data_IF_165254370958
#
_entry.id   IF_165254370958
#
_cell.length_a   1.000
_cell.length_b   1.000
_cell.length_c   1.000
_cell.angle_alpha   90.00
_cell.angle_beta   90.00
_cell.angle_gamma   90.00
#
_symmetry.space_group_name_H-M   'P 1'
#
loop_
_entity.id
_entity.type
_entity.pdbx_description
1 polymer ?
#
# COMPACT_ATOMS: atom_id res chain seq x y z
N UNK A 1 -3.78 -29.98 5.22
CA UNK A 1 -2.95 -29.07 5.13
C UNK A 1 -3.35 -28.71 2.97
N UNK A 2 -4.01 -27.55 3.79
CA UNK A 2 -4.51 -26.48 2.30
C UNK A 2 -3.36 -25.82 2.21
N UNK A 3 -2.58 -26.43 0.85
CA UNK A 3 -1.69 -26.15 -0.09
C UNK A 3 -2.32 -24.65 -0.59
N UNK A 4 -1.63 -23.30 -0.05
CA UNK A 4 -1.87 -21.86 -0.55
C UNK A 4 -1.03 -21.87 -2.05
N UNK A 5 -1.77 -21.29 -2.77
CA UNK A 5 -1.55 -20.97 -3.90
C UNK A 5 -1.52 -19.82 -4.69
N UNK A 6 -0.64 -18.94 -4.99
CA UNK A 6 -0.57 -17.17 -5.48
C UNK A 6 -0.45 -17.32 -7.12
N UNK A 7 -1.41 -16.52 -7.65
CA UNK A 7 -0.82 -16.38 -9.18
C UNK A 7 -0.18 -15.42 -9.38
N UNK A 8 1.19 -15.60 -9.66
CA UNK A 8 2.13 -15.59 -10.28
C UNK A 8 2.86 -14.47 -11.49
N UNK A 9 2.72 -13.73 -11.46
CA UNK A 9 2.51 -12.67 -13.07
C UNK A 9 3.73 -12.81 -14.05
N UNK A 10 4.67 -13.60 -13.31
CA UNK A 10 5.73 -13.51 -14.15
C UNK A 10 5.76 -14.95 -14.46
N UNK A 11 5.19 -15.90 -13.89
CA UNK A 11 4.90 -17.27 -15.03
C UNK A 11 3.80 -17.26 -15.24
N UNK A 12 2.36 -16.39 -15.24
CA UNK A 12 1.19 -16.24 -15.56
C UNK A 12 0.51 -17.85 -15.41
N UNK A 13 0.47 -17.91 -14.08
CA UNK A 13 -0.17 -19.61 -13.24
C UNK A 13 -0.58 -19.41 -11.97
N UNK A 14 -1.19 -20.04 -11.37
CA UNK A 14 -1.24 -20.47 -9.85
C UNK A 14 0.25 -21.50 -9.37
N UNK A 15 0.41 -20.96 -8.44
CA UNK A 15 1.68 -21.52 -7.93
C UNK A 15 1.88 -21.71 -6.65
N UNK A 16 2.56 -22.67 -6.02
CA UNK A 16 2.06 -23.23 -4.80
C UNK A 16 2.95 -21.75 -3.83
N UNK A 17 2.71 -21.02 -3.01
CA UNK A 17 3.64 -20.10 -1.95
C UNK A 17 4.33 -21.09 -0.89
N UNK A 18 5.34 -20.63 -1.00
CA UNK A 18 6.59 -21.10 -0.34
C UNK A 18 7.25 -19.82 0.17
N UNK A 19 7.13 -19.55 1.77
CA UNK A 19 8.20 -18.49 1.96
C UNK A 19 9.37 -18.74 1.95
N UNK A 20 10.32 -17.37 1.71
CA UNK A 20 11.33 -17.31 1.55
C UNK A 20 12.44 -17.79 2.62
N UNK A 21 11.44 -17.85 4.16
CA UNK A 21 11.93 -18.29 5.60
C UNK A 21 10.87 -18.58 5.98
N UNK A 22 10.81 -20.43 6.53
CA UNK A 22 9.87 -20.54 7.25
C UNK A 22 9.27 -20.14 7.90
N UNK A 23 8.17 -19.56 7.80
CA UNK A 23 7.06 -18.92 8.67
C UNK A 23 6.57 -17.84 8.80
N UNK A 24 7.71 -16.70 7.72
CA UNK A 24 7.62 -15.77 7.55
C UNK A 24 7.48 -14.84 6.03
N UNK A 25 6.63 -14.07 6.49
CA UNK A 25 6.17 -13.39 4.80
C UNK A 25 6.48 -11.95 4.62
N UNK A 26 7.13 -11.46 3.94
CA UNK A 26 7.10 -10.07 3.12
C UNK A 26 6.34 -10.11 2.12
N UNK A 27 5.66 -8.78 2.20
CA UNK A 27 5.18 -8.33 1.24
C UNK A 27 4.84 -6.65 0.98
N UNK A 28 5.49 -6.72 -0.25
CA UNK A 28 6.10 -5.25 -0.51
C UNK A 28 4.36 -4.96 -1.73
N UNK A 29 4.00 -3.73 -1.22
CA UNK A 29 2.49 -3.19 -2.31
C UNK A 29 3.01 -1.79 -2.71
N UNK A 30 3.41 -1.23 -4.03
CA UNK A 30 3.52 0.05 -4.31
C UNK A 30 1.81 0.50 -3.60
N UNK A 31 2.11 1.81 -3.28
CA UNK A 31 1.23 2.87 -3.11
C UNK A 31 0.77 4.04 -3.91
N UNK A 32 -0.11 4.59 -3.31
CA UNK A 32 -0.07 5.87 -4.08
C UNK A 32 0.17 6.48 -4.67
N UNK A 33 0.22 7.69 -5.35
CA UNK A 33 1.27 9.16 -5.80
C UNK A 33 0.56 10.12 -5.09
N UNK A 34 0.91 10.83 -4.09
CA UNK A 34 -0.01 11.24 -3.31
C UNK A 34 0.00 12.92 -4.07
N UNK A 35 -0.75 13.39 -5.44
CA UNK A 35 -0.90 14.59 -6.24
C UNK A 35 -2.41 14.83 -6.12
N UNK A 36 -3.42 13.94 -5.23
CA UNK A 36 -4.79 14.58 -5.16
C UNK A 36 -5.50 13.67 -4.75
N UNK A 37 -6.53 13.46 -4.47
CA UNK A 37 -7.41 12.85 -3.07
C UNK A 37 -7.66 11.55 -3.88
N UNK A 38 -7.40 10.59 -3.17
CA UNK A 38 -7.66 8.52 -3.42
C UNK A 38 -9.37 8.26 -3.85
N UNK A 39 -9.40 8.29 -5.11
CA UNK A 39 -10.64 7.41 -5.84
C UNK A 39 -10.43 5.71 -5.37
N UNK A 40 -11.69 5.71 -5.62
CA UNK A 40 -12.03 4.32 -5.55
C UNK A 40 -11.25 3.04 -5.86
N UNK A 41 -10.20 3.34 -7.22
CA UNK A 41 -8.91 2.17 -7.52
C UNK A 41 -8.59 2.09 -6.40
N UNK A 42 -7.59 3.20 -5.57
CA UNK A 42 -6.93 3.29 -4.81
C UNK A 42 -7.71 2.05 -3.63
N UNK A 43 -8.71 2.92 -3.37
CA UNK A 43 -9.27 1.86 -2.24
C UNK A 43 -9.80 0.31 -2.56
N UNK A 44 -9.88 0.35 -3.89
CA UNK A 44 -9.78 -1.46 -3.94
C UNK A 44 -8.83 -2.13 -3.90
N UNK A 45 -7.27 -1.35 -4.20
CA UNK A 45 -6.07 -1.97 -4.01
C UNK A 45 -5.76 -1.96 -2.76
N UNK A 46 -5.69 -1.30 -1.50
CA UNK A 46 -5.77 -1.24 -0.10
C UNK A 46 -6.38 -2.36 0.25
N UNK A 47 -7.75 -2.62 0.09
CA UNK A 47 -8.96 -3.22 0.93
C UNK A 47 -8.10 -4.94 -0.06
N UNK A 48 -7.96 -5.25 -1.13
CA UNK A 48 -7.27 -6.45 -1.70
C UNK A 48 -6.35 -7.31 -0.67
N UNK A 49 -5.21 -5.88 -0.88
CA UNK A 49 -4.03 -6.44 0.39
C UNK A 49 -4.02 -6.53 1.30
N UNK A 50 -4.99 -5.84 2.16
CA UNK A 50 -5.53 -6.18 3.50
C UNK A 50 -5.92 -7.51 3.68
N UNK A 51 -7.12 -7.78 2.76
CA UNK A 51 -8.21 -9.05 3.32
C UNK A 51 -6.37 -10.11 3.03
N UNK A 52 -5.60 -10.32 1.90
CA UNK A 52 -4.38 -10.95 1.77
C UNK A 52 -3.59 -11.13 2.67
N UNK A 53 -3.49 -9.79 3.64
CA UNK A 53 -2.25 -9.73 5.34
C UNK A 53 -2.91 -10.55 5.77
N UNK A 54 -4.38 -10.31 6.26
CA UNK A 54 -5.13 -10.60 7.53
C UNK A 54 -5.60 -12.40 6.84
N UNK A 55 -5.53 -12.71 6.21
CA UNK A 55 -5.46 -14.35 5.72
C UNK A 55 -4.23 -14.69 6.05
N UNK A 56 -3.00 -14.04 5.63
CA UNK A 56 -1.81 -14.85 5.73
C UNK A 56 -1.51 -14.94 6.96
N UNK A 57 -1.62 -14.08 8.19
CA UNK A 57 -1.68 -13.77 9.35
C UNK A 57 -2.51 -14.88 10.30
N UNK A 58 -4.10 -15.02 9.71
CA UNK A 58 -5.09 -16.04 10.09
C UNK A 58 -4.45 -17.22 10.26
N UNK A 59 -3.70 -17.65 8.81
CA UNK A 59 -3.69 -19.31 8.50
C UNK A 59 -2.05 -19.46 9.54
N UNK A 60 -1.32 -18.57 10.31
CA UNK A 60 -0.37 -18.78 11.18
C UNK A 60 1.09 -18.17 10.54
N UNK A 61 0.87 -17.42 9.20
CA UNK A 61 2.39 -16.71 9.08
C UNK A 61 2.35 -15.13 10.19
N UNK A 62 3.93 -14.75 9.89
CA UNK A 62 4.31 -13.64 10.56
C UNK A 62 4.65 -12.73 9.30
N UNK A 63 3.72 -12.03 9.51
CA UNK A 63 3.61 -11.00 7.82
C UNK A 63 4.36 -9.57 8.08
N UNK A 64 5.36 -9.31 7.81
CA UNK A 64 5.57 -7.88 7.25
C UNK A 64 4.81 -7.67 6.34
N UNK A 65 3.95 -6.26 6.23
CA UNK A 65 4.02 -5.80 5.41
C UNK A 65 4.59 -4.21 4.86
N UNK A 66 4.58 -3.82 4.19
CA UNK A 66 5.36 -2.54 3.58
C UNK A 66 4.25 -2.05 2.62
N UNK A 67 4.60 -0.66 2.62
CA UNK A 67 3.95 0.33 1.32
C UNK A 67 4.42 1.46 1.19
N UNK A 68 4.55 2.19 0.18
CA UNK A 68 5.41 3.37 -0.30
C UNK A 68 4.26 4.34 -0.56
N UNK A 69 4.63 5.14 0.15
CA UNK A 69 3.71 6.78 -0.56
C UNK A 69 5.04 7.62 -1.97
N UNK A 70 4.32 7.99 -2.80
CA UNK A 70 4.66 8.16 -3.94
C UNK A 70 4.86 10.14 -3.62
N UNK A 71 6.12 10.81 -2.78
CA UNK A 71 5.79 12.25 -2.95
C UNK A 71 6.80 13.60 -3.40
N UNK A 72 7.25 12.71 -4.57
CA UNK A 72 7.86 13.15 -5.61
C UNK A 72 7.56 12.37 -6.69
N UNK A 73 6.94 12.92 -7.53
CA UNK A 73 6.54 12.60 -8.81
C UNK A 73 6.02 14.10 -10.00
N UNK A 74 6.40 13.88 -11.16
CA UNK A 74 5.86 14.78 -11.84
C UNK A 74 4.37 15.77 -11.58
N UNK A 75 3.74 14.60 -11.55
CA UNK A 75 2.22 14.68 -11.37
C UNK A 75 2.30 16.05 -10.20
N UNK A 76 2.50 15.52 -9.02
CA UNK A 76 2.83 16.59 -7.79
C UNK A 76 3.34 18.04 -8.35
N UNK A 77 4.58 17.99 -9.47
CA UNK A 77 4.88 19.62 -9.60
C UNK A 77 3.73 20.04 -9.80
N UNK A 78 3.26 19.09 -11.62
CA UNK A 78 2.23 19.72 -12.63
C UNK A 78 0.82 20.61 -11.03
N UNK A 79 0.82 19.33 -10.67
CA UNK A 79 -0.98 20.07 -9.44
C UNK A 79 -0.52 20.82 -8.60
N UNK A 80 0.42 21.26 -7.89
CA UNK A 80 1.32 22.16 -7.10
C UNK A 80 1.06 23.37 -7.98
N UNK A 81 1.73 23.76 -8.85
CA UNK A 81 2.07 24.79 -9.97
C UNK A 81 0.55 25.26 -10.08
N UNK A 82 -1.04 24.08 -10.60
CA UNK A 82 -1.88 24.86 -10.97
C UNK A 82 -2.83 25.05 -9.41
N UNK A 83 -2.08 24.80 -8.55
CA UNK A 83 -2.85 25.11 -7.55
C UNK A 83 -2.30 26.30 -6.27
N UNK A 84 -0.70 26.45 -6.96
CA UNK A 84 -0.23 27.89 -6.34
C UNK A 84 0.97 27.46 -5.32
N UNK A 85 1.05 26.19 -4.44
CA UNK A 85 1.48 25.41 -3.38
C UNK A 85 2.84 25.02 -3.95
N UNK A 86 3.63 24.54 -2.70
CA UNK A 86 4.66 24.18 -3.09
C UNK A 86 4.68 22.66 -3.18
N UNK A 87 5.74 22.03 -3.69
CA UNK A 87 5.81 21.00 -3.61
C UNK A 87 5.77 19.80 -2.82
N UNK A 88 6.21 20.24 -1.39
CA UNK A 88 6.32 19.62 -0.40
C UNK A 88 4.76 19.44 0.24
N UNK A 89 4.31 20.32 0.16
CA UNK A 89 2.99 20.98 1.11
C UNK A 89 1.33 20.15 0.46
N UNK A 90 1.55 19.92 -1.04
CA UNK A 90 0.62 18.76 -1.85
C UNK A 90 0.57 17.73 -0.91
N UNK A 91 1.61 16.83 -1.19
CA UNK A 91 1.72 15.24 -0.48
C UNK A 91 1.60 15.84 1.00
N UNK A 92 2.16 16.91 1.60
CA UNK A 92 1.94 16.86 3.46
C UNK A 92 0.50 16.75 3.76
N UNK A 93 -0.66 18.01 2.93
CA UNK A 93 -1.87 17.93 2.91
C UNK A 93 -2.85 16.56 2.51
N UNK A 94 -2.04 15.71 1.29
CA UNK A 94 -2.64 14.66 1.50
C UNK A 94 -2.49 13.19 2.22
N UNK A 95 -1.55 13.62 2.67
CA UNK A 95 -0.93 12.67 3.76
C UNK A 95 -1.04 12.62 5.19
N UNK A 96 -1.39 14.00 6.09
CA UNK A 96 -1.47 14.11 7.11
C UNK A 96 -2.77 13.26 7.84
N UNK A 97 -2.57 12.83 9.26
CA UNK A 97 -3.23 12.28 9.93
C UNK A 97 -3.83 13.22 10.97
N UNK A 98 -4.95 12.90 11.22
CA UNK A 98 -5.91 11.71 11.30
C UNK A 98 -7.02 12.28 10.13
N UNK A 99 -7.02 13.11 9.31
CA UNK A 99 -8.36 13.44 8.82
C UNK A 99 -8.38 13.02 7.68
N UNK A 100 -7.41 12.40 6.63
CA UNK A 100 -7.06 12.85 5.43
C UNK A 100 -7.45 11.16 5.03
N UNK A 101 -7.97 11.17 3.28
CA UNK A 101 -8.28 9.56 2.85
C UNK A 101 -6.73 8.80 3.10
N UNK A 102 -5.49 8.92 2.52
CA UNK A 102 -4.41 7.84 2.19
C UNK A 102 -4.43 7.27 4.29
N UNK A 103 -4.67 7.91 5.27
CA UNK A 103 -4.37 7.73 6.46
C UNK A 103 -5.56 6.55 6.72
N UNK A 104 -6.72 6.74 6.11
CA UNK A 104 -8.07 5.97 6.53
C UNK A 104 -7.67 4.51 5.30
N UNK A 105 -7.27 4.58 4.72
CA UNK A 105 -6.71 3.57 3.42
C UNK A 105 -5.19 2.90 3.92
N UNK A 106 -4.64 3.40 4.33
CA UNK A 106 -3.59 3.16 5.12
C UNK A 106 -3.86 2.01 6.42
N UNK A 107 -3.30 0.97 5.99
CA UNK A 107 -3.59 -0.27 7.29
C UNK A 107 -4.20 0.34 8.85
N UNK A 108 -5.22 -0.62 9.06
CA UNK A 108 -6.16 -0.04 10.92
C UNK A 108 -5.01 -0.58 11.78
N UNK A 109 -3.84 -0.92 11.15
CA UNK A 109 -2.64 -0.92 12.02
C UNK A 109 -1.41 -0.63 11.53
N UNK A 110 -1.38 0.65 11.46
CA UNK A 110 0.23 1.61 11.01
C UNK A 110 0.98 1.99 11.87
N UNK A 111 2.44 0.85 12.27
CA UNK A 111 3.23 1.31 12.67
C UNK A 111 3.59 2.82 12.22
N UNK A 112 2.82 3.93 12.47
CA UNK A 112 3.12 4.93 11.95
C UNK A 112 3.07 5.50 10.23
N UNK A 113 3.01 6.75 10.17
CA UNK A 113 3.54 7.53 8.95
C UNK A 113 4.95 7.37 9.33
N UNK A 114 6.00 7.20 8.23
CA UNK A 114 7.05 7.86 9.08
C UNK A 114 7.41 9.33 8.38
N UNK A 115 6.88 10.11 9.34
CA UNK A 115 7.34 11.93 9.42
C UNK A 115 8.92 12.03 9.30
#
# INVERSE_FOLDING_TARGET
>A
MTNLKIYNTLHKKKETFEPIKPGKVGIYVCGPTVYDASHIGHARCVVVFDVIVRYLRAIGYEVTYVRNFTDVDDKIINRAGELGISTRELPESECSWPSTQCASLADPFPRGCPT
#
